data_IF_877563108855
#
_entry.id   IF_877563108855
#
_cell.length_a   1.000
_cell.length_b   1.000
_cell.length_c   1.000
_cell.angle_alpha   90.00
_cell.angle_beta   90.00
_cell.angle_gamma   90.00
#
_symmetry.space_group_name_H-M   'P 1'
#
loop_
_entity.id
_entity.type
_entity.pdbx_description
1 polymer ?
#
# COMPACT_ATOMS: atom_id res chain seq x y z
N UNK A 1 -1.62 33.37 5.57
CA UNK A 1 -1.07 31.89 6.06
C UNK A 1 -1.82 30.62 5.61
N UNK A 2 -1.49 29.65 4.70
CA UNK A 2 -1.79 28.42 4.17
C UNK A 2 -2.77 27.47 4.87
N UNK A 3 -2.12 27.56 5.69
CA UNK A 3 -3.91 26.87 6.82
C UNK A 3 -4.97 27.48 6.87
N UNK A 4 -5.29 29.15 7.23
CA UNK A 4 -6.11 29.93 7.19
C UNK A 4 -7.12 29.93 5.89
N UNK A 5 -6.05 30.22 4.80
CA UNK A 5 -6.32 30.31 3.42
C UNK A 5 -6.81 28.87 2.65
N UNK A 6 -6.39 27.81 3.22
CA UNK A 6 -6.98 26.23 2.95
C UNK A 6 -8.31 26.19 3.84
N UNK A 7 -8.43 26.27 4.77
CA UNK A 7 -9.44 26.37 5.53
C UNK A 7 -11.01 27.07 4.92
N UNK A 8 -10.74 27.96 4.15
CA UNK A 8 -11.53 29.06 3.27
C UNK A 8 -11.51 29.47 2.06
N UNK A 9 -11.08 27.96 1.71
CA UNK A 9 -10.98 27.93 0.20
C UNK A 9 -12.63 27.25 -0.42
N UNK A 10 -13.10 27.80 -1.11
CA UNK A 10 -14.29 27.77 -1.27
C UNK A 10 -14.63 26.17 -2.49
N UNK A 11 -13.37 26.47 -3.26
CA UNK A 11 -13.48 25.69 -4.69
C UNK A 11 -12.70 24.41 -4.05
N UNK A 12 -12.33 24.06 -2.98
CA UNK A 12 -11.57 22.73 -2.20
C UNK A 12 -12.97 22.15 -1.51
N UNK A 13 -13.59 23.16 -0.44
CA UNK A 13 -14.78 22.60 -0.15
C UNK A 13 -16.07 22.02 -1.06
N UNK A 14 -16.14 22.67 -2.03
CA UNK A 14 -17.25 22.07 -2.91
C UNK A 14 -16.81 20.89 -4.00
N UNK A 15 -15.29 20.69 -3.72
CA UNK A 15 -14.91 19.72 -4.31
C UNK A 15 -14.83 18.03 -3.68
N UNK A 16 -14.61 18.86 -1.84
CA UNK A 16 -14.84 17.60 -0.77
C UNK A 16 -15.92 16.44 -0.77
N UNK A 17 -16.66 16.46 -1.46
CA UNK A 17 -18.00 15.89 -1.19
C UNK A 17 -18.39 14.96 -2.24
N UNK A 18 -16.84 15.34 -3.50
CA UNK A 18 -16.74 14.29 -4.30
C UNK A 18 -15.86 13.53 -4.24
N UNK A 19 -14.96 13.53 -3.38
CA UNK A 19 -13.57 12.38 -3.42
C UNK A 19 -13.58 12.08 -2.13
N UNK A 20 -12.78 10.46 -1.84
CA UNK A 20 -12.36 10.23 -0.89
C UNK A 20 -11.02 11.04 -0.34
N UNK A 21 -10.20 11.59 -1.46
CA UNK A 21 -9.67 12.03 -0.87
C UNK A 21 -8.97 13.27 -1.64
N UNK A 22 -9.09 14.38 -0.77
CA UNK A 22 -8.90 16.31 -1.12
C UNK A 22 -6.99 16.10 -1.88
N UNK A 23 -5.87 15.18 -1.01
CA UNK A 23 -4.61 15.81 -1.57
C UNK A 23 -4.50 15.85 -2.89
N UNK A 24 -4.61 14.88 -3.79
CA UNK A 24 -4.44 15.12 -5.37
C UNK A 24 -4.69 16.60 -5.89
N UNK A 25 -5.72 16.94 -5.42
CA UNK A 25 -6.44 18.30 -6.25
C UNK A 25 -5.73 19.65 -5.85
N UNK A 26 -5.00 19.70 -4.70
CA UNK A 26 -4.68 20.63 -3.61
C UNK A 26 -3.33 21.16 -4.77
N UNK A 27 -4.03 22.19 -4.73
CA UNK A 27 -2.45 23.25 -5.48
C UNK A 27 -0.93 23.18 -4.47
N UNK A 28 -0.22 22.25 -4.92
CA UNK A 28 1.55 22.27 -4.21
C UNK A 28 2.25 23.46 -4.34
N UNK A 29 1.63 24.60 -5.67
CA UNK A 29 1.86 26.02 -5.85
C UNK A 29 1.67 26.66 -4.48
N UNK A 30 0.22 26.93 -4.58
CA UNK A 30 -0.66 27.61 -3.49
C UNK A 30 -0.46 27.10 -2.03
N UNK A 31 -0.27 25.75 -1.32
CA UNK A 31 -0.45 25.38 -0.38
C UNK A 31 1.07 24.25 0.06
N UNK A 32 2.23 24.66 -0.65
CA UNK A 32 3.22 24.21 -0.48
C UNK A 32 3.69 23.43 1.01
N UNK A 33 3.43 24.35 2.25
CA UNK A 33 3.96 24.16 2.94
C UNK A 33 2.89 22.71 3.73
N UNK A 34 1.95 23.25 3.72
CA UNK A 34 0.69 22.09 4.14
C UNK A 34 0.47 20.94 3.06
N UNK A 35 0.99 20.93 1.95
CA UNK A 35 1.14 19.49 1.34
C UNK A 35 2.24 18.80 1.58
N UNK A 36 3.69 19.57 1.82
CA UNK A 36 4.74 18.87 2.51
C UNK A 36 4.47 18.23 3.70
N UNK A 37 3.71 19.15 5.11
CA UNK A 37 3.20 18.53 6.09
C UNK A 37 2.44 17.13 5.37
N UNK A 38 1.30 17.26 4.98
CA UNK A 38 0.62 16.68 4.57
C UNK A 38 1.10 14.81 4.66
N UNK A 39 2.33 15.27 3.50
CA UNK A 39 2.92 14.01 2.87
C UNK A 39 4.03 13.44 4.00
N UNK A 40 4.43 14.43 4.61
CA UNK A 40 5.12 13.61 5.97
C UNK A 40 4.03 13.17 6.93
N UNK A 41 2.67 13.24 7.86
CA UNK A 41 1.82 12.53 8.03
C UNK A 41 1.88 11.31 7.72
N UNK A 42 1.21 11.33 6.08
CA UNK A 42 0.68 9.92 5.31
C UNK A 42 1.88 9.22 5.47
N UNK A 43 3.37 9.85 5.32
CA UNK A 43 4.21 8.72 5.05
C UNK A 43 4.09 8.21 6.78
N UNK A 44 4.21 8.77 7.48
CA UNK A 44 4.19 8.13 9.25
C UNK A 44 3.04 7.10 8.97
N UNK A 45 2.03 7.53 8.80
CA UNK A 45 0.95 6.44 9.42
C UNK A 45 1.08 5.33 8.20
N UNK A 46 1.28 5.37 6.65
CA UNK A 46 1.61 4.11 5.79
C UNK A 46 2.82 3.59 6.18
N UNK A 47 3.74 3.99 6.57
CA UNK A 47 5.01 3.07 6.91
C UNK A 47 4.71 2.36 8.27
N UNK A 48 4.12 2.74 9.36
CA UNK A 48 3.52 2.13 10.51
C UNK A 48 2.34 1.19 9.83
N UNK A 49 1.87 1.31 9.02
CA UNK A 49 0.86 0.18 8.72
C UNK A 49 1.66 -1.22 8.01
N UNK A 50 2.04 -0.29 7.38
CA UNK A 50 2.77 -1.55 5.91
C UNK A 50 3.86 -2.22 7.16
N UNK A 51 4.65 -1.82 8.43
CA UNK A 51 5.64 -2.52 9.15
C UNK A 51 4.58 -3.24 9.75
N UNK A 52 3.53 -3.17 10.54
CA UNK A 52 2.45 -4.06 11.33
C UNK A 52 2.26 -5.04 10.37
N UNK A 53 1.66 -4.20 9.14
CA UNK A 53 1.17 -5.54 8.21
C UNK A 53 1.94 -6.53 7.78
N UNK A 54 2.99 -5.94 7.97
CA UNK A 54 4.18 -6.99 7.44
C UNK A 54 4.97 -8.20 8.70
N UNK A 55 4.52 -7.72 9.94
CA UNK A 55 5.01 -8.55 11.10
C UNK A 55 3.75 -9.38 11.36
N UNK A 56 2.40 -9.03 10.62
CA UNK A 56 1.09 -9.96 10.79
C UNK A 56 1.42 -11.07 9.76
N UNK A 57 1.81 -10.93 8.67
CA UNK A 57 1.97 -11.67 7.07
C UNK A 57 3.20 -12.51 7.49
N UNK A 58 4.17 -11.78 8.28
CA UNK A 58 5.52 -12.82 9.13
C UNK A 58 4.84 -13.65 9.73
N UNK A 59 3.85 -13.71 10.72
CA UNK A 59 3.28 -14.66 11.70
C UNK A 59 2.93 -15.63 11.12
N UNK A 60 1.38 -15.19 10.11
CA UNK A 60 0.96 -15.72 8.98
C UNK A 60 1.88 -17.69 7.97
N UNK A 61 2.75 -16.57 7.80
CA UNK A 61 3.95 -17.43 6.58
C UNK A 61 4.48 -18.29 7.49
N UNK A 62 5.15 -17.91 8.85
CA UNK A 62 5.97 -18.99 9.92
C UNK A 62 4.37 -19.35 10.99
N UNK A 63 4.25 -20.30 9.83
CA UNK A 63 3.00 -21.02 11.50
C UNK A 63 3.89 -22.55 10.97
N UNK A 64 3.24 -22.88 12.38
CA UNK A 64 3.45 -24.30 12.62
C UNK A 64 3.69 -25.43 11.79
N UNK A 65 3.09 -24.79 11.12
CA UNK A 65 2.63 -26.69 9.76
C UNK A 65 3.76 -26.05 8.94
N UNK A 66 4.57 -25.02 8.33
CA UNK A 66 5.59 -24.95 7.95
C UNK A 66 7.34 -25.29 7.99
N UNK A 67 7.35 -26.32 8.10
CA UNK A 67 8.99 -26.71 8.34
C UNK A 67 9.83 -26.83 7.84
N UNK A 68 9.88 -26.21 6.48
CA UNK A 68 10.97 -26.44 5.33
C UNK A 68 11.08 -24.79 4.77
N UNK A 69 10.66 -23.78 5.62
CA UNK A 69 10.56 -22.41 5.34
C UNK A 69 11.72 -21.99 5.25
N UNK A 70 12.66 -21.51 4.26
CA UNK A 70 13.97 -20.60 4.21
C UNK A 70 13.49 -19.22 4.20
N UNK A 71 14.90 -18.52 4.83
CA UNK A 71 14.55 -17.15 4.70
C UNK A 71 14.65 -16.36 3.58
N UNK A 72 15.05 -17.14 2.48
CA UNK A 72 14.80 -17.02 0.91
C UNK A 72 13.02 -16.76 0.55
N UNK A 73 12.72 -18.44 1.17
CA UNK A 73 10.93 -18.27 0.55
C UNK A 73 10.41 -17.45 1.75
N UNK A 74 10.90 -17.16 3.14
CA UNK A 74 10.06 -16.00 3.32
C UNK A 74 10.46 -14.30 3.02
N UNK A 75 11.51 -14.35 2.60
CA UNK A 75 11.42 -12.78 2.25
C UNK A 75 10.38 -12.81 0.80
N UNK A 76 10.65 -13.71 -0.04
CA UNK A 76 9.81 -13.58 -1.33
C UNK A 76 8.15 -13.76 -0.76
N UNK A 77 7.90 -14.22 -0.19
CA UNK A 77 6.44 -14.43 1.05
C UNK A 77 5.81 -13.11 0.95
N UNK A 78 6.91 -12.49 2.07
CA UNK A 78 6.44 -11.12 2.64
C UNK A 78 6.86 -10.03 1.77
N UNK A 79 7.29 -10.22 0.84
CA UNK A 79 7.42 -8.98 -0.87
C UNK A 79 6.20 -9.26 -1.13
N UNK A 80 5.74 -10.71 -1.66
CA UNK A 80 4.05 -10.91 -2.12
C UNK A 80 2.82 -10.54 -1.25
N UNK A 81 3.20 -10.30 -0.42
CA UNK A 81 2.35 -10.36 0.70
C UNK A 81 1.90 -8.29 0.84
N UNK A 82 3.45 -8.04 1.08
CA UNK A 82 3.30 -6.46 0.91
C UNK A 82 2.95 -5.55 -0.56
N UNK A 83 2.61 -6.81 -1.53
CA UNK A 83 2.59 -5.97 -3.10
C UNK A 83 0.89 -5.86 -3.40
N UNK A 84 0.67 -4.76 -4.98
CA UNK A 84 -0.60 -4.96 -5.10
C UNK A 84 -0.47 -5.97 -6.18
N UNK A 85 0.27 -6.78 -6.57
CA UNK A 85 0.65 -8.13 -7.76
C UNK A 85 -0.69 -8.86 -7.23
N UNK A 86 -1.59 -8.89 -8.28
CA UNK A 86 -2.26 -10.10 -8.81
C UNK A 86 -1.77 -10.91 -9.73
N UNK A 87 -1.51 -12.41 -9.22
CA UNK A 87 -0.95 -13.50 -10.11
C UNK A 87 -2.08 -13.41 -11.28
N UNK A 88 -1.24 -13.82 -12.45
CA UNK A 88 -2.02 -14.38 -13.43
C UNK A 88 -2.36 -15.87 -13.48
N UNK A 89 -3.42 -16.59 -12.65
CA UNK A 89 -3.15 -17.89 -12.45
C UNK A 89 -3.45 -18.34 -13.83
N UNK A 90 -4.26 -18.12 -14.92
CA UNK A 90 -4.59 -18.54 -16.05
C UNK A 90 -3.64 -19.08 -16.98
N UNK A 91 -2.76 -17.76 -17.08
CA UNK A 91 -1.58 -18.09 -17.73
C UNK A 91 -0.44 -19.46 -17.17
N UNK A 92 0.03 -19.05 -15.90
CA UNK A 92 0.04 -20.31 -14.92
C UNK A 92 -0.49 -21.35 -15.50
N UNK A 93 -1.60 -21.78 -15.33
CA UNK A 93 -2.07 -22.79 -15.81
C UNK A 93 -1.61 -23.47 -17.44
N UNK A 94 -1.97 -22.01 -18.09
CA UNK A 94 -2.24 -22.99 -19.46
C UNK A 94 -0.29 -22.76 -20.00
N UNK A 95 0.88 -22.74 -19.38
CA UNK A 95 2.15 -22.97 -19.41
C UNK A 95 2.51 -23.86 -18.36
N UNK A 96 1.88 -24.52 -17.58
CA UNK A 96 1.76 -25.68 -16.50
C UNK A 96 1.56 -26.54 -17.88
N UNK A 97 2.82 -27.75 -18.14
CA UNK A 97 2.68 -28.45 -18.73
C UNK A 97 2.37 -29.86 -17.53
N UNK A 98 1.62 -30.64 -17.66
CA UNK A 98 0.89 -31.63 -16.70
C UNK A 98 2.52 -33.08 -16.96
N UNK A 99 2.71 -32.95 -15.74
CA UNK A 99 3.97 -33.85 -15.71
C UNK A 99 2.64 -35.18 -14.93
N UNK A 100 2.92 -36.23 -15.83
CA UNK A 100 2.15 -37.44 -15.27
C UNK A 100 2.61 -37.78 -14.14
N UNK A 101 1.78 -37.85 -12.68
CA UNK A 101 2.41 -38.17 -11.59
C UNK A 101 2.61 -39.76 -11.95
N UNK A 102 3.94 -40.24 -10.94
CA UNK A 102 3.89 -41.55 -10.68
C UNK A 102 3.33 -42.14 -10.20
#
# INVERSE_FOLDING_TARGET
MEVIEFQNDLALKSLVSSTECIWPIVSKEKYSVLCRVALKVKALFSSTYLCESSFSNMKFIKNKYRNRLTDEHLDNCIRMAASNYTANIKKIIDESECEPSH
#
